data_IF_550158385620
#
_entry.id   IF_550158385620
#
_cell.length_a   1.000
_cell.length_b   1.000
_cell.length_c   1.000
_cell.angle_alpha   90.00
_cell.angle_beta   90.00
_cell.angle_gamma   90.00
#
_symmetry.space_group_name_H-M   'P 1'
#
loop_
_entity.id
_entity.type
_entity.pdbx_description
1 polymer ?
#
# COMPACT_ATOMS: atom_id res chain seq x y z
N UNK A 1 -37.50 -37.32 43.09
CA UNK A 1 -38.31 -36.92 42.21
C UNK A 1 -37.07 -35.93 41.50
N UNK A 2 -37.28 -36.23 40.42
CA UNK A 2 -36.19 -35.57 39.09
C UNK A 2 -36.40 -34.28 38.69
N UNK A 3 -36.02 -33.08 38.82
CA UNK A 3 -36.81 -31.84 38.45
C UNK A 3 -36.41 -31.84 37.25
N UNK A 4 -37.56 -31.23 36.37
CA UNK A 4 -37.52 -31.32 34.73
C UNK A 4 -37.35 -30.04 34.21
N UNK A 5 -36.10 -30.08 34.09
CA UNK A 5 -35.83 -28.37 33.82
C UNK A 5 -36.05 -28.32 32.12
N UNK A 6 -36.72 -29.44 31.35
CA UNK A 6 -37.19 -28.91 30.02
C UNK A 6 -37.93 -28.73 29.86
N UNK A 7 -39.05 -28.85 31.20
CA UNK A 7 -40.64 -28.25 30.54
C UNK A 7 -40.60 -27.25 31.59
N UNK A 8 -39.99 -27.07 32.85
CA UNK A 8 -40.17 -25.56 32.93
C UNK A 8 -39.40 -24.81 32.60
N UNK A 9 -38.13 -24.79 31.32
CA UNK A 9 -37.62 -24.01 30.49
C UNK A 9 -38.56 -23.60 28.59
N UNK A 10 -39.68 -24.64 29.03
CA UNK A 10 -40.57 -24.06 27.71
C UNK A 10 -42.00 -23.36 28.36
N UNK A 11 -42.45 -23.57 29.19
CA UNK A 11 -43.38 -22.72 29.82
C UNK A 11 -42.99 -21.27 30.21
N UNK A 12 -41.22 -21.34 30.74
CA UNK A 12 -40.56 -20.20 31.10
C UNK A 12 -40.54 -18.67 29.61
N UNK A 13 -40.38 -19.58 28.40
CA UNK A 13 -39.80 -19.05 27.33
C UNK A 13 -41.48 -18.63 26.66
N UNK A 14 -42.60 -19.28 27.36
CA UNK A 14 -43.86 -19.11 26.35
C UNK A 14 -44.47 -17.44 26.94
N UNK A 15 -43.97 -17.47 28.71
CA UNK A 15 -44.18 -16.33 29.39
C UNK A 15 -43.85 -15.03 29.10
N UNK A 16 -42.88 -15.02 28.25
CA UNK A 16 -41.88 -13.62 27.57
C UNK A 16 -42.68 -13.33 26.40
N UNK A 17 -43.64 -12.04 26.89
CA UNK A 17 -44.16 -11.34 25.53
C UNK A 17 -42.94 -10.91 24.91
N UNK A 18 -42.81 -11.44 23.58
CA UNK A 18 -41.94 -10.65 22.68
C UNK A 18 -42.66 -9.49 22.25
N UNK A 19 -42.21 -8.45 22.73
CA UNK A 19 -42.81 -6.88 21.15
C UNK A 19 -42.25 -7.36 20.08
N UNK A 20 -43.49 -7.54 19.51
CA UNK A 20 -43.90 -7.26 17.99
C UNK A 20 -43.27 -6.35 16.76
N UNK A 21 -41.69 -6.42 16.85
CA UNK A 21 -41.14 -5.63 16.47
C UNK A 21 -41.04 -5.76 14.55
N UNK A 22 -42.03 -4.31 14.08
CA UNK A 22 -42.74 -4.74 12.82
C UNK A 22 -41.87 -4.86 11.90
N UNK A 23 -41.77 -5.76 10.93
CA UNK A 23 -41.20 -6.42 9.89
C UNK A 23 -39.80 -5.29 9.14
N UNK A 24 -41.02 -4.36 8.80
CA UNK A 24 -40.85 -2.85 7.98
C UNK A 24 -39.54 -2.16 8.97
N UNK A 25 -39.50 -2.23 10.14
CA UNK A 25 -38.65 -1.54 10.87
C UNK A 25 -37.56 -2.25 11.03
N UNK A 26 -37.14 -3.80 11.04
CA UNK A 26 -36.02 -4.65 11.10
C UNK A 26 -35.21 -4.24 9.44
N UNK A 27 -36.15 -4.22 8.46
CA UNK A 27 -35.62 -4.13 6.95
C UNK A 27 -35.27 -2.96 6.84
N UNK A 28 -35.81 -1.42 7.40
CA UNK A 28 -35.76 -0.16 7.68
C UNK A 28 -34.26 -0.36 8.08
N UNK A 29 -34.00 -0.42 9.17
CA UNK A 29 -32.19 -0.78 10.01
C UNK A 29 -31.68 -1.74 8.94
N UNK A 30 -32.37 -2.27 8.37
CA UNK A 30 -31.18 -3.07 8.04
C UNK A 30 -30.59 -2.76 6.55
N UNK A 31 -32.01 -2.01 5.89
CA UNK A 31 -31.58 -1.07 4.71
C UNK A 31 -30.16 0.39 4.81
N UNK A 32 -30.58 0.89 6.42
CA UNK A 32 -29.81 2.06 6.72
C UNK A 32 -28.64 1.51 6.69
N UNK A 33 -28.49 0.50 7.41
CA UNK A 33 -27.19 -0.23 8.19
C UNK A 33 -26.50 -0.46 6.71
N UNK A 34 -26.80 -1.37 5.80
CA UNK A 34 -26.57 -1.68 4.54
C UNK A 34 -26.07 -0.42 3.62
N UNK A 35 -26.56 0.61 3.85
CA UNK A 35 -26.11 1.81 3.23
C UNK A 35 -25.18 2.61 3.71
N UNK A 36 -24.97 2.35 5.23
CA UNK A 36 -23.76 2.95 5.65
C UNK A 36 -22.75 2.01 5.72
N UNK A 37 -22.86 0.85 5.48
CA UNK A 37 -21.80 -0.36 5.07
C UNK A 37 -20.89 -0.23 3.57
N UNK A 38 -22.16 0.13 3.17
CA UNK A 38 -21.62 0.43 1.50
C UNK A 38 -21.17 1.60 1.29
N UNK A 39 -21.63 2.80 1.94
CA UNK A 39 -20.65 3.74 1.85
C UNK A 39 -19.14 4.19 2.37
N UNK A 40 -19.32 2.86 3.98
CA UNK A 40 -17.74 2.62 4.47
C UNK A 40 -16.97 1.53 3.21
N UNK A 41 -17.39 0.88 2.36
CA UNK A 41 -17.45 -0.18 1.77
C UNK A 41 -16.50 1.17 0.59
N UNK A 42 -17.59 1.86 0.03
CA UNK A 42 -17.35 2.65 -0.93
C UNK A 42 -16.08 3.64 -0.25
N UNK A 43 -15.80 4.17 0.42
CA UNK A 43 -14.73 5.04 1.00
C UNK A 43 -13.60 3.96 1.33
N UNK A 44 -13.66 3.00 1.75
CA UNK A 44 -12.89 1.74 1.76
C UNK A 44 -12.06 1.24 0.37
N UNK A 45 -13.15 1.19 -0.67
CA UNK A 45 -13.04 1.01 -1.98
C UNK A 45 -12.00 2.20 -2.92
N UNK A 46 -12.44 3.27 -2.31
CA UNK A 46 -12.09 4.97 -2.99
C UNK A 46 -10.38 5.50 -2.66
N UNK A 47 -10.46 4.44 -1.38
CA UNK A 47 -9.03 4.31 -0.64
C UNK A 47 -7.90 3.13 -0.85
N UNK A 48 -8.87 2.24 -1.60
CA UNK A 48 -8.05 1.29 -2.24
C UNK A 48 -7.95 1.54 -4.02
N UNK A 49 -9.07 2.15 -4.62
CA UNK A 49 -8.90 2.43 -6.49
C UNK A 49 -7.84 3.68 -6.27
N UNK A 50 -7.64 4.34 -5.00
CA UNK A 50 -6.10 4.87 -5.31
C UNK A 50 -4.66 4.19 -4.91
N UNK A 51 -4.98 2.95 -4.46
CA UNK A 51 -4.22 1.75 -4.41
C UNK A 51 -4.25 0.63 -5.55
N UNK A 52 -5.18 1.19 -6.73
CA UNK A 52 -5.30 0.13 -7.78
C UNK A 52 -4.45 0.10 -8.46
N UNK A 53 -2.96 -0.10 -8.82
CA UNK A 53 -1.54 -0.66 -9.22
C UNK A 53 -0.60 -1.50 -9.58
N UNK A 54 -1.49 -2.14 -8.10
CA UNK A 54 -1.18 -3.72 -8.09
C UNK A 54 -1.33 -4.33 -9.22
N UNK A 55 -0.15 -4.71 -10.21
CA UNK A 55 -0.41 -5.42 -11.36
C UNK A 55 0.17 -6.81 -11.15
N UNK A 56 -0.62 -7.37 -9.77
CA UNK A 56 -0.50 -9.37 -9.50
C UNK A 56 -1.55 -9.49 -10.50
N UNK A 57 -1.37 -9.98 -11.81
CA UNK A 57 -2.61 -10.58 -12.40
C UNK A 57 -3.81 -10.16 -12.25
N UNK A 58 -4.71 -8.97 -13.20
CA UNK A 58 -6.08 -8.87 -12.95
C UNK A 58 -7.14 -9.76 -13.14
N UNK A 59 -7.59 -10.30 -11.85
CA UNK A 59 -8.74 -10.64 -12.05
C UNK A 59 -9.95 -9.85 -10.90
N UNK A 60 -10.03 -9.15 -11.16
CA UNK A 60 -11.02 -7.92 -10.28
C UNK A 60 -10.59 -7.09 -9.09
N UNK A 61 -10.97 -6.14 -8.39
CA UNK A 61 -10.11 -5.60 -7.81
C UNK A 61 -11.22 -5.84 -5.83
N UNK A 62 -11.08 -6.46 -5.79
CA UNK A 62 -11.96 -7.11 -4.44
C UNK A 62 -11.02 -8.26 -3.79
N UNK A 63 -9.94 -8.50 -4.25
CA UNK A 63 -8.66 -9.58 -3.59
C UNK A 63 -7.31 -9.66 -3.29
N UNK A 64 -7.32 -8.45 -2.43
CA UNK A 64 -6.23 -7.78 -2.37
C UNK A 64 -5.97 -7.81 -1.48
N UNK A 65 -6.28 -8.43 -0.36
CA UNK A 65 -6.27 -9.28 1.50
C UNK A 65 -6.98 -10.62 1.51
N UNK A 66 -6.95 -11.54 0.51
CA UNK A 66 -7.11 -12.86 0.67
C UNK A 66 -6.00 -13.13 1.37
N UNK A 67 -5.89 -14.26 2.22
CA UNK A 67 -4.74 -14.95 2.72
C UNK A 67 -3.77 -14.90 1.64
N UNK A 68 -2.58 -14.47 2.36
CA UNK A 68 -1.15 -14.53 1.55
C UNK A 68 -0.91 -15.96 1.24
N UNK A 69 -1.76 -16.90 0.74
CA UNK A 69 -0.96 -17.73 -0.03
C UNK A 69 -0.18 -17.87 -0.90
N UNK A 70 0.77 -18.31 -0.37
CA UNK A 70 1.65 -18.21 -1.22
C UNK A 70 2.18 -19.31 -2.52
N UNK A 71 1.88 -19.53 -3.82
CA UNK A 71 2.29 -20.75 -4.29
C UNK A 71 3.53 -20.88 -4.28
N UNK A 72 3.84 -21.91 -4.02
CA UNK A 72 5.10 -22.51 -4.26
C UNK A 72 5.22 -23.59 -5.86
N UNK A 73 6.35 -23.67 -6.56
CA UNK A 73 6.65 -24.63 -7.56
C UNK A 73 6.17 -25.72 -7.30
N UNK A 74 5.04 -26.15 -7.83
CA UNK A 74 5.42 -28.07 -7.54
C UNK A 74 4.56 -28.62 -6.68
N UNK A 75 4.07 -27.63 -5.67
CA UNK A 75 3.34 -27.99 -4.34
C UNK A 75 2.64 -26.94 -3.81
N UNK A 76 1.72 -26.80 -2.97
CA UNK A 76 0.36 -25.84 -2.72
C UNK A 76 0.87 -25.34 -1.44
N UNK A 77 1.33 -24.28 -1.40
CA UNK A 77 1.85 -23.66 -0.04
C UNK A 77 0.98 -22.39 0.57
N UNK A 78 1.48 -21.87 1.60
CA UNK A 78 0.24 -20.73 2.23
C UNK A 78 1.12 -20.44 3.49
N UNK A 79 0.65 -18.97 3.91
CA UNK A 79 1.42 -18.32 4.92
C UNK A 79 0.32 -17.96 5.34
N UNK A 80 -0.02 -17.78 6.49
CA UNK A 80 -1.32 -17.62 7.56
C UNK A 80 -0.39 -16.90 8.64
N UNK A 81 -1.27 -14.86 8.15
CA UNK A 81 -0.59 -14.02 9.56
C UNK A 81 -2.06 -13.49 9.99
N UNK A 82 -2.01 -13.01 11.12
CA UNK A 82 -2.81 -11.88 11.90
C UNK A 82 -2.72 -10.67 11.30
N UNK A 83 -1.64 -10.34 10.97
CA UNK A 83 -1.31 -8.41 10.64
C UNK A 83 -0.87 -8.94 9.55
N UNK A 84 -0.96 -7.82 8.83
CA UNK A 84 0.26 -7.52 7.70
C UNK A 84 0.65 -5.71 7.99
N UNK A 85 1.62 -5.45 7.44
CA UNK A 85 2.24 -3.89 7.09
C UNK A 85 2.46 -3.76 6.28
N UNK A 86 2.18 -2.74 5.69
CA UNK A 86 2.36 -2.21 3.90
C UNK A 86 3.04 -1.21 3.67
N UNK A 87 3.81 -0.71 2.82
CA UNK A 87 4.54 0.92 2.51
C UNK A 87 4.65 1.27 0.89
N UNK A 88 3.63 1.92 0.27
CA UNK A 88 4.20 2.48 -1.12
C UNK A 88 5.02 2.90 -1.27
N UNK A 89 5.83 3.16 -2.64
CA UNK A 89 6.86 3.63 -2.31
C UNK A 89 7.60 4.03 -1.01
N UNK A 90 8.46 2.85 -0.79
CA UNK A 90 8.91 3.05 0.77
C UNK A 90 9.98 4.19 0.47
N UNK A 91 10.24 4.95 1.36
CA UNK A 91 11.84 5.40 1.57
C UNK A 91 12.84 4.77 2.36
N UNK A 92 13.88 5.17 1.87
CA UNK A 92 15.22 4.10 2.89
C UNK A 92 15.07 3.70 4.47
N UNK A 93 14.26 4.74 5.07
CA UNK A 93 14.24 4.97 6.10
C UNK A 93 12.89 3.32 6.79
N UNK A 94 11.73 3.89 5.93
CA UNK A 94 11.10 2.88 6.44
C UNK A 94 11.02 1.52 5.74
N UNK A 95 11.38 1.40 4.39
CA UNK A 95 12.00 0.09 4.16
C UNK A 95 13.40 -0.87 5.04
N UNK A 96 14.00 0.03 5.34
CA UNK A 96 14.66 -0.44 6.64
C UNK A 96 14.39 -0.92 7.50
N UNK A 97 13.30 -0.01 8.50
CA UNK A 97 12.52 -0.40 9.81
C UNK A 97 11.68 -1.99 9.28
N UNK A 98 10.45 -2.01 8.03
CA UNK A 98 10.16 -2.80 7.39
C UNK A 98 11.06 -4.35 7.80
N UNK A 99 12.27 -4.11 6.99
CA UNK A 99 13.05 -5.38 7.02
C UNK A 99 13.94 -5.92 8.54
N UNK A 100 14.13 -4.82 9.11
CA UNK A 100 14.72 -5.05 10.51
C UNK A 100 14.45 -5.77 11.75
N UNK A 101 13.04 -5.75 11.73
CA UNK A 101 11.98 -6.68 12.02
C UNK A 101 12.45 -8.25 11.88
N UNK A 102 12.46 -8.39 10.74
CA UNK A 102 12.55 -10.21 10.43
C UNK A 102 13.22 -10.87 11.14
N UNK A 103 12.11 -12.12 11.08
CA UNK A 103 12.82 -13.23 11.93
C UNK A 103 14.01 -14.46 10.99
N UNK A 104 14.23 -13.61 10.37
CA UNK A 104 15.30 -14.48 8.89
C UNK A 104 16.26 -13.46 8.61
N UNK A 105 17.51 -13.61 8.24
CA UNK A 105 18.34 -12.97 7.88
C UNK A 105 17.64 -12.52 5.93
N UNK A 106 17.02 -11.23 5.89
CA UNK A 106 16.38 -11.21 4.72
C UNK A 106 17.54 -10.83 3.40
N UNK A 107 17.70 -11.78 2.73
CA UNK A 107 18.76 -11.29 1.06
C UNK A 107 17.31 -10.91 0.06
N UNK A 108 18.06 -9.32 0.11
CA UNK A 108 16.56 -8.73 -1.34
C UNK A 108 17.20 -9.47 -2.56
N UNK A 109 16.33 -9.91 -3.17
CA UNK A 109 16.40 -9.67 -5.19
C UNK A 109 17.32 -8.41 -5.61
N UNK A 110 18.77 -9.51 -6.10
CA UNK A 110 19.50 -8.51 -6.52
C UNK A 110 19.58 -9.07 -8.11
N UNK A 111 20.44 -7.84 -8.87
CA UNK A 111 19.69 -8.43 -10.36
C UNK A 111 18.71 -8.23 -11.44
N UNK A 112 18.20 -7.28 -10.46
CA UNK A 112 17.08 -6.60 -11.25
C UNK A 112 17.50 -5.81 -12.55
N UNK A 113 16.38 -5.61 -13.44
CA UNK A 113 16.32 -4.43 -14.62
C UNK A 113 17.14 -3.24 -14.26
N UNK A 114 17.71 -2.72 -14.80
CA UNK A 114 18.56 -1.25 -14.37
C UNK A 114 17.06 -0.01 -14.40
N UNK A 115 17.34 0.85 -13.25
CA UNK A 115 16.31 1.46 -13.11
C UNK A 115 15.48 1.16 -12.45
N UNK A 116 15.04 0.01 -12.18
CA UNK A 116 14.18 -1.01 -10.66
C UNK A 116 14.39 0.11 -9.64
N UNK A 117 12.52 0.19 -8.97
CA UNK A 117 12.63 0.80 -8.14
C UNK A 117 11.87 0.16 -7.65
N UNK A 118 11.94 0.24 -5.89
CA UNK A 118 10.89 -0.55 -5.08
C UNK A 118 9.52 -0.14 -5.33
N UNK A 119 8.67 -0.47 -5.44
CA UNK A 119 7.02 0.16 -5.27
C UNK A 119 6.22 0.12 -4.20
N UNK A 120 6.42 -1.67 -3.68
CA UNK A 120 5.87 -2.05 -2.61
C UNK A 120 6.74 -2.42 -1.88
N UNK A 121 6.42 -2.67 -0.80
CA UNK A 121 7.05 -3.23 0.83
C UNK A 121 5.97 -3.74 1.47
N UNK A 122 5.02 -4.76 1.82
CA UNK A 122 4.55 -5.81 2.80
C UNK A 122 5.57 -6.34 3.57
N UNK A 123 5.30 -6.81 4.89
CA UNK A 123 6.04 -7.05 6.25
C UNK A 123 4.54 -8.05 6.74
N UNK A 124 5.11 -9.14 6.86
CA UNK A 124 3.93 -10.23 7.60
C UNK A 124 4.69 -11.30 8.61
N UNK A 125 4.09 -11.24 9.53
CA UNK A 125 3.14 -10.26 10.59
C UNK A 125 3.63 -8.80 10.65
N UNK A 126 3.37 -8.10 11.02
CA UNK A 126 3.35 -6.38 10.71
C UNK A 126 4.72 -5.86 11.93
N UNK A 127 5.01 -6.67 13.00
CA UNK A 127 5.82 -6.26 13.81
C UNK A 127 7.23 -7.14 14.11
N UNK A 128 7.14 -8.35 13.53
CA UNK A 128 8.55 -9.64 13.85
C UNK A 128 8.22 -10.31 11.94
N UNK A 129 8.02 -9.88 11.24
CA UNK A 129 7.70 -10.27 9.60
C UNK A 129 8.52 -11.58 9.68
N UNK A 130 8.02 -12.82 9.27
CA UNK A 130 8.75 -14.28 8.64
C UNK A 130 8.35 -13.88 7.28
N UNK A 131 7.75 -13.27 6.61
CA UNK A 131 7.73 -13.21 5.20
C UNK A 131 7.57 -11.62 4.88
N UNK A 132 8.14 -11.40 4.20
CA UNK A 132 8.18 -10.27 3.09
C UNK A 132 7.89 -10.64 1.58
N UNK A 133 7.17 -9.46 1.70
CA UNK A 133 6.48 -9.13 -0.15
C UNK A 133 6.86 -7.88 -0.54
N UNK A 134 7.52 -7.79 -2.06
CA UNK A 134 8.53 -6.94 -2.35
C UNK A 134 7.97 -6.36 -3.52
N UNK A 135 7.58 -5.45 -4.16
CA UNK A 135 7.31 -5.32 -5.70
C UNK A 135 8.28 -4.14 -6.11
N UNK A 136 8.91 -4.49 -7.38
CA UNK A 136 9.88 -3.17 -8.17
C UNK A 136 9.02 -3.39 -9.19
N UNK A 137 9.27 -2.06 -10.14
CA UNK A 137 9.16 -1.47 -10.87
C UNK A 137 10.23 -0.79 -11.69
N UNK A 138 10.41 -1.58 -12.81
CA UNK A 138 11.78 -0.54 -13.89
C UNK A 138 10.59 0.11 -15.14
N UNK A 139 11.01 1.34 -16.08
CA UNK A 139 10.34 2.27 -16.43
C UNK A 139 9.70 1.17 -17.50
N UNK A 140 10.12 0.13 -18.26
CA UNK A 140 9.92 0.01 -19.56
C UNK A 140 9.17 -0.88 -19.01
N UNK A 141 8.81 -1.48 -17.97
CA UNK A 141 7.89 -2.89 -17.87
C UNK A 141 6.92 -2.73 -17.62
N UNK A 142 6.25 -3.26 -18.44
CA UNK A 142 3.99 -2.93 -17.81
C UNK A 142 3.67 -3.70 -16.96
N UNK A 143 4.77 -4.64 -15.95
CA UNK A 143 4.01 -5.07 -14.76
C UNK A 143 5.26 -5.30 -13.73
N UNK A 144 5.08 -4.96 -12.43
CA UNK A 144 5.98 -5.00 -11.66
C UNK A 144 6.13 -6.95 -11.53
N UNK A 145 8.05 -6.37 -11.14
CA UNK A 145 8.71 -7.81 -10.46
C UNK A 145 7.50 -8.28 -8.78
N UNK A 146 7.28 -8.90 -8.54
CA UNK A 146 7.04 -9.24 -6.77
C UNK A 146 7.78 -10.30 -7.25
N UNK A 147 8.14 -9.95 -5.15
CA UNK A 147 8.74 -11.18 -5.10
C UNK A 147 8.60 -11.07 -3.66
N UNK A 148 8.19 -12.82 -3.15
CA UNK A 148 8.24 -13.25 -1.62
C UNK A 148 9.49 -13.88 -1.38
N UNK A 149 9.72 -13.50 -0.18
CA UNK A 149 10.59 -13.65 0.49
C UNK A 149 10.26 -14.41 2.06
N UNK A 150 10.40 -16.00 2.74
CA UNK A 150 9.67 -15.93 3.52
C UNK A 150 10.66 -16.80 4.49
N UNK A 151 10.90 -17.25 5.61
CA UNK A 151 10.95 -18.11 6.60
C UNK A 151 10.47 -19.53 6.20
N UNK A 152 11.32 -20.69 5.60
CA UNK A 152 11.22 -21.63 5.76
C UNK A 152 9.91 -22.50 6.77
N UNK A 153 9.91 -22.44 8.08
CA UNK A 153 9.21 -22.35 8.79
C UNK A 153 7.65 -22.03 8.65
N UNK A 154 7.35 -21.08 8.29
CA UNK A 154 5.79 -20.83 8.02
C UNK A 154 5.38 -20.30 6.72
N UNK A 155 6.02 -21.82 5.92
CA UNK A 155 6.17 -21.59 4.34
C UNK A 155 4.79 -23.57 5.23
N UNK A 156 3.49 -23.54 5.51
CA UNK A 156 2.43 -24.74 5.39
C UNK A 156 2.18 -25.28 4.28
N UNK A 157 2.18 -26.13 3.67
CA UNK A 157 2.32 -27.49 2.65
C UNK A 157 1.03 -28.50 2.56
N UNK A 158 0.59 -28.18 3.89
CA UNK A 158 -0.53 -29.05 4.32
C UNK A 158 -2.14 -28.58 3.43
N UNK A 159 -2.83 -30.36 2.98
CA UNK A 159 -3.76 -30.33 2.11
C UNK A 159 -4.45 -29.66 2.63
N UNK A 160 -5.12 -29.16 4.08
CA UNK A 160 -6.14 -29.04 4.63
C UNK A 160 -6.10 -27.38 4.49
N UNK A 161 -5.19 -26.32 3.92
CA UNK A 161 -5.16 -25.34 3.90
C UNK A 161 -5.96 -24.94 2.26
N UNK A 162 -5.64 -25.98 1.43
CA UNK A 162 -5.96 -26.62 -0.09
C UNK A 162 -7.45 -26.17 -0.38
N UNK A 163 -8.08 -25.55 0.29
CA UNK A 163 -10.28 -25.55 -0.11
C UNK A 163 -10.24 -25.14 -1.01
N UNK A 164 -9.12 -23.60 -1.07
CA UNK A 164 -9.38 -22.48 -1.92
C UNK A 164 -8.91 -22.88 -3.15
N UNK A 165 -9.58 -22.36 -4.11
CA UNK A 165 -9.19 -22.54 -5.67
C UNK A 165 -8.14 -21.86 -6.11
N UNK A 166 -6.83 -22.56 -5.94
CA UNK A 166 -5.72 -21.25 -6.43
C UNK A 166 -5.92 -20.38 -7.51
N UNK A 167 -5.73 -19.35 -7.45
CA UNK A 167 -4.69 -18.43 -8.16
C UNK A 167 -4.31 -19.05 -9.06
N UNK A 168 -4.53 -19.39 -10.41
CA UNK A 168 -4.13 -19.95 -11.83
C UNK A 168 -2.39 -19.48 -11.54
N UNK A 169 -1.62 -18.93 -11.03
CA UNK A 169 -0.01 -18.20 -11.10
C UNK A 169 0.71 -19.45 -11.19
N UNK A 170 1.62 -19.90 -11.90
CA UNK A 170 2.50 -20.97 -11.68
C UNK A 170 3.76 -19.93 -11.04
N UNK A 171 4.52 -20.09 -10.27
CA UNK A 171 5.80 -19.44 -10.18
C UNK A 171 7.15 -20.20 -10.39
N UNK A 172 8.15 -19.32 -9.66
CA UNK A 172 9.48 -20.06 -9.77
C UNK A 172 9.86 -19.88 -8.61
N UNK A 173 10.29 -20.73 -7.73
CA UNK A 173 10.97 -20.64 -6.13
C UNK A 173 12.10 -21.55 -5.98
N UNK A 174 12.72 -21.06 -4.87
CA UNK A 174 14.42 -21.85 -4.47
C UNK A 174 14.66 -20.86 -3.56
N UNK A 175 15.52 -21.62 -2.87
CA UNK A 175 15.94 -21.25 -1.40
C UNK A 175 17.59 -20.48 -1.53
N UNK A 176 17.28 -19.42 -1.14
CA UNK A 176 18.33 -18.28 -0.78
C UNK A 176 18.78 -17.96 0.59
N UNK A 177 20.48 -19.16 0.56
CA UNK A 177 20.45 -19.44 2.04
C UNK A 177 19.53 -19.71 2.80
N UNK A 178 19.03 -19.38 4.03
CA UNK A 178 18.10 -19.85 4.29
C UNK A 178 16.66 -20.01 4.10
N UNK A 179 16.38 -18.97 3.13
CA UNK A 179 14.89 -18.01 3.07
C UNK A 179 14.78 -18.43 1.30
N UNK A 180 12.85 -18.63 1.84
CA UNK A 180 12.46 -19.31 0.67
C UNK A 180 12.47 -17.76 -0.22
N UNK A 181 11.98 -18.14 -1.48
CA UNK A 181 12.04 -17.00 -2.69
C UNK A 181 11.13 -17.54 -3.54
N UNK A 182 10.13 -16.73 -4.02
CA UNK A 182 8.77 -16.39 -5.34
C UNK A 182 8.80 -15.48 -5.98
N UNK A 183 8.71 -15.64 -7.33
CA UNK A 183 8.56 -15.07 -8.25
C UNK A 183 7.11 -15.51 -9.24
N UNK A 184 6.13 -14.79 -9.87
CA UNK A 184 4.95 -15.52 -10.54
C UNK A 184 6.01 -15.29 -11.69
N UNK A 185 5.42 -16.76 -12.54
CA UNK A 185 5.96 -17.02 -14.17
C UNK A 185 5.61 -16.21 -15.01
N UNK A 186 4.82 -15.26 -14.81
CA UNK A 186 3.98 -14.24 -15.69
C UNK A 186 4.49 -12.93 -15.56
N UNK A 187 5.46 -13.00 -14.98
CA UNK A 187 6.11 -11.65 -14.38
C UNK A 187 7.30 -11.94 -14.96
N UNK A 188 7.79 -12.65 -15.18
CA UNK A 188 9.57 -12.96 -15.71
C UNK A 188 10.05 -14.71 -16.83
N UNK A 189 10.62 -14.44 -17.41
CA UNK A 189 11.23 -15.59 -18.10
C UNK A 189 12.01 -16.28 -17.50
N UNK A 190 12.67 -17.67 -17.89
CA UNK A 190 12.93 -18.67 -16.91
C UNK A 190 14.91 -18.31 -16.85
N UNK A 191 15.12 -17.77 -18.04
CA UNK A 191 16.12 -17.10 -17.91
C UNK A 191 16.35 -15.85 -17.18
N UNK A 192 15.49 -14.96 -16.83
CA UNK A 192 15.56 -14.03 -15.99
C UNK A 192 15.52 -14.28 -14.34
N UNK A 193 14.45 -15.82 -14.19
CA UNK A 193 14.41 -16.00 -12.84
C UNK A 193 16.18 -16.94 -13.07
N UNK A 194 16.62 -17.64 -13.18
CA UNK A 194 17.81 -18.18 -13.57
C UNK A 194 19.36 -17.25 -13.13
N UNK A 195 18.99 -15.95 -13.96
CA UNK A 195 19.75 -14.67 -13.36
C UNK A 195 19.77 -14.06 -12.13
N UNK A 196 18.39 -14.02 -11.88
CA UNK A 196 18.17 -13.39 -10.38
C UNK A 196 18.61 -14.73 -9.42
N UNK A 197 18.51 -15.75 -9.46
CA UNK A 197 18.70 -17.11 -8.78
C UNK A 197 20.12 -16.28 -8.29
N UNK A 198 21.36 -16.70 -9.46
CA UNK A 198 22.86 -16.61 -9.74
C UNK A 198 22.69 -15.62 -8.77
N UNK A 199 22.41 -14.44 -9.21
CA UNK A 199 23.10 -13.54 -8.41
C UNK A 199 22.79 -13.30 -7.36
N UNK A 200 21.30 -13.55 -6.37
CA UNK A 200 21.19 -13.73 -5.18
C UNK A 200 21.91 -15.29 -4.67
N UNK A 201 22.09 -15.54 -4.76
CA UNK A 201 23.60 -16.95 -4.24
C UNK A 201 24.69 -16.46 -4.18
N UNK A 202 25.05 -15.35 -4.63
CA UNK A 202 26.43 -14.81 -5.00
C UNK A 202 26.17 -13.21 -3.89
N UNK A 203 25.59 -13.14 -3.17
CA UNK A 203 25.01 -11.79 -2.33
C UNK A 203 25.28 -11.84 -0.80
N UNK A 204 25.45 -11.20 0.13
CA UNK A 204 25.27 -11.43 0.80
C UNK A 204 23.74 -10.32 1.74
N UNK A 205 23.18 -10.60 2.55
CA UNK A 205 21.86 -9.96 3.47
C UNK A 205 22.41 -7.96 2.96
N UNK A 206 23.86 -8.28 3.70
CA UNK A 206 24.32 -6.55 3.71
C UNK A 206 24.42 -6.28 2.36
N UNK A 207 24.98 -7.02 1.25
CA UNK A 207 25.25 -6.79 0.17
C UNK A 207 24.08 -6.29 -0.77
N UNK A 208 22.87 -6.94 -0.50
CA UNK A 208 21.58 -7.02 -1.17
C UNK A 208 20.84 -6.03 -0.60
N UNK A 209 20.72 -5.61 0.41
CA UNK A 209 20.56 -3.87 1.25
C UNK A 209 21.30 -3.10 0.87
N UNK A 210 22.43 -2.82 0.55
CA UNK A 210 22.97 -1.86 -0.41
C UNK A 210 22.42 -1.76 -1.40
N UNK A 211 22.64 -2.38 -2.37
CA UNK A 211 22.20 -2.72 -3.73
C UNK A 211 21.03 -2.23 -3.67
N UNK A 212 19.90 -2.23 -2.54
CA UNK A 212 18.36 -1.57 -3.50
C UNK A 212 18.30 -0.40 -2.22
N UNK A 213 19.62 0.16 -1.72
CA UNK A 213 19.10 1.72 -1.13
C UNK A 213 19.06 2.31 -2.23
N UNK A 214 19.96 1.96 -3.16
CA UNK A 214 19.57 2.53 -4.84
C UNK A 214 18.14 2.83 -5.25
N UNK A 215 17.45 1.93 -5.12
CA UNK A 215 16.02 1.67 -5.65
C UNK A 215 15.14 2.41 -4.73
N UNK A 216 15.39 2.70 -3.85
CA UNK A 216 14.17 3.53 -2.74
C UNK A 216 14.13 4.62 -2.92
N UNK A 217 13.18 5.34 -2.58
CA UNK A 217 12.86 6.17 -3.00
C UNK A 217 13.09 7.16 -1.71
N UNK A 218 13.40 8.53 -2.13
CA UNK A 218 14.15 9.51 -1.20
C UNK A 218 13.03 10.83 -0.90
N UNK A 219 11.68 10.94 -1.49
CA UNK A 219 10.83 11.43 -1.30
C UNK A 219 9.55 10.89 -1.34
N UNK A 220 8.61 11.60 -0.13
CA UNK A 220 7.07 10.44 -0.14
C UNK A 220 6.54 10.91 -1.47
N UNK A 221 5.88 9.61 -1.59
CA UNK A 221 5.04 9.79 -3.00
C UNK A 221 3.93 9.23 -2.73
N UNK A 222 2.54 10.56 -2.99
CA UNK A 222 1.69 10.91 -2.59
C UNK A 222 0.46 10.47 -3.60
N UNK A 223 0.82 9.34 -4.05
CA UNK A 223 -0.42 8.42 -5.07
C UNK A 223 0.54 8.56 -6.38
N UNK A 224 0.42 8.64 -7.70
CA UNK A 224 1.61 8.36 -9.22
C UNK A 224 3.23 8.74 -8.40
N UNK A 225 4.03 8.38 -9.53
CA UNK A 225 5.58 8.66 -9.18
C UNK A 225 6.06 8.41 -10.58
N UNK A 226 4.74 8.84 -11.74
CA UNK A 226 5.61 8.84 -13.39
C UNK A 226 7.04 9.05 -13.09
N UNK A 227 6.97 10.55 -12.67
CA UNK A 227 8.49 11.26 -12.80
C UNK A 227 9.38 11.35 -11.26
N UNK A 228 9.12 10.25 -10.85
CA UNK A 228 9.82 10.29 -9.46
C UNK A 228 11.15 10.76 -9.41
N UNK A 229 12.12 10.05 -10.51
CA UNK A 229 13.62 10.58 -10.76
C UNK A 229 13.63 11.72 -10.51
N UNK A 230 12.38 12.18 -11.46
CA UNK A 230 12.52 14.00 -11.82
C UNK A 230 12.10 14.46 -10.46
N UNK A 231 11.53 14.17 -9.72
CA UNK A 231 11.35 14.83 -8.56
C UNK A 231 12.36 14.71 -7.68
N UNK A 232 12.98 13.48 -7.55
CA UNK A 232 14.23 12.73 -6.67
C UNK A 232 15.11 13.91 -7.12
N UNK A 233 15.53 14.57 -8.32
CA UNK A 233 16.74 15.66 -8.31
C UNK A 233 16.08 17.17 -8.35
N UNK A 234 14.91 17.18 -8.11
CA UNK A 234 14.74 18.53 -7.99
C UNK A 234 14.35 18.71 -6.44
N UNK A 235 14.62 18.06 -5.53
CA UNK A 235 14.15 17.77 -4.07
C UNK A 235 15.17 19.08 -3.07
N UNK A 236 14.52 19.31 -2.30
CA UNK A 236 15.27 20.19 -1.05
C UNK A 236 16.32 19.26 -0.59
N UNK A 237 17.58 19.50 -0.06
CA UNK A 237 18.58 18.54 0.03
C UNK A 237 18.17 18.63 1.77
N UNK A 238 17.39 19.49 2.68
CA UNK A 238 16.70 18.97 4.16
C UNK A 238 15.17 19.27 3.68
N UNK A 239 14.53 18.75 5.12
CA UNK A 239 13.19 18.91 5.27
C UNK A 239 12.15 18.24 4.83
N UNK A 240 11.14 17.76 4.77
CA UNK A 240 10.26 16.98 4.28
C UNK A 240 9.62 17.47 2.56
N UNK A 241 10.05 16.47 2.03
CA UNK A 241 9.85 16.18 0.52
C UNK A 241 8.57 15.04 -0.04
N UNK A 242 7.87 15.64 -0.28
CA UNK A 242 6.52 15.31 -0.74
C UNK A 242 6.19 15.05 -2.38
N UNK A 243 6.44 14.12 -3.18
CA UNK A 243 5.42 14.26 -4.14
C UNK A 243 4.15 13.74 -4.32
N UNK A 244 3.37 14.53 -5.02
CA UNK A 244 1.97 14.49 -5.41
C UNK A 244 1.48 14.35 -6.76
N UNK A 245 0.92 13.06 -6.93
CA UNK A 245 0.61 12.48 -8.23
C UNK A 245 -0.78 12.63 -8.45
N UNK A 246 -0.73 12.99 -9.70
CA UNK A 246 -2.43 13.45 -10.21
C UNK A 246 -3.51 13.50 -9.80
N UNK A 247 -3.86 12.08 -9.46
CA UNK A 247 -5.08 11.91 -8.79
C UNK A 247 -5.46 12.30 -7.28
N UNK A 248 -4.19 12.42 -6.68
CA UNK A 248 -3.96 13.47 -5.37
C UNK A 248 -3.74 14.67 -5.63
N UNK A 249 -3.28 15.15 -6.60
CA UNK A 249 -3.61 16.87 -6.80
C UNK A 249 -5.03 17.40 -6.84
N UNK A 250 -5.95 16.41 -7.38
CA UNK A 250 -7.29 17.30 -7.60
C UNK A 250 -8.24 17.05 -6.38
N UNK A 251 -7.72 16.72 -5.30
CA UNK A 251 -7.92 16.80 -3.93
C UNK A 251 -7.17 18.31 -3.14
N UNK A 252 -6.48 19.05 -3.46
CA UNK A 252 -5.34 20.04 -3.07
C UNK A 252 -6.94 21.40 -2.46
N UNK A 253 -7.72 21.71 -4.09
CA UNK A 253 -8.28 22.82 -3.80
C UNK A 253 -9.54 22.64 -2.60
N UNK A 254 -9.98 21.53 -1.94
CA UNK A 254 -10.62 21.05 -1.59
C UNK A 254 -10.25 21.22 0.02
N UNK A 255 -8.89 20.42 0.34
CA UNK A 255 -8.27 20.61 1.59
C UNK A 255 -7.57 21.98 1.89
N UNK A 256 -7.12 22.82 0.67
CA UNK A 256 -6.73 24.65 1.46
C UNK A 256 -7.84 24.82 1.15
N UNK A 257 -9.61 24.97 0.80
CA UNK A 257 -10.58 25.49 1.12
C UNK A 257 -10.79 24.98 3.08
N UNK A 258 -10.81 24.03 3.16
CA UNK A 258 -11.01 23.51 4.25
C UNK A 258 -10.19 23.75 5.65
N UNK A 259 -8.63 24.19 5.09
CA UNK A 259 -7.77 24.12 5.80
C UNK A 259 -6.95 23.06 6.74
N UNK A 260 -6.96 21.98 5.57
CA UNK A 260 -6.66 20.40 6.00
C UNK A 260 -5.73 19.99 5.43
N UNK A 261 -4.54 19.65 6.25
CA UNK A 261 -3.37 18.81 5.77
C UNK A 261 -3.20 17.97 4.64
N UNK A 262 -2.52 17.20 3.88
CA UNK A 262 -2.65 15.89 3.35
C UNK A 262 -1.89 14.83 3.76
N UNK A 263 -2.32 13.80 4.66
CA UNK A 263 -2.32 13.00 5.26
C UNK A 263 -1.45 12.06 4.29
N UNK A 264 -0.49 11.42 5.04
CA UNK A 264 0.10 10.52 4.49
C UNK A 264 -1.02 8.28 4.63
N UNK A 265 -1.03 8.29 2.84
CA UNK A 265 -1.84 6.96 3.26
C UNK A 265 -0.68 6.02 2.32
N UNK A 266 0.46 6.15 2.43
CA UNK A 266 1.44 4.99 1.84
C UNK A 266 1.67 3.83 2.72
N UNK A 267 1.47 4.47 4.13
CA UNK A 267 1.41 2.99 5.24
C UNK A 267 0.26 2.40 5.26
N UNK A 268 -0.09 1.33 5.31
CA UNK A 268 -1.01 0.78 5.62
C UNK A 268 -0.66 -0.53 6.90
N UNK A 269 -1.65 -0.59 7.67
CA UNK A 269 -1.21 -1.43 9.09
C UNK A 269 -2.73 -2.20 8.82
N UNK A 270 -2.75 -3.69 8.40
CA UNK A 270 -4.13 -4.42 9.13
C UNK A 270 -3.42 -5.63 9.86
N UNK A 271 -4.79 -5.52 10.85
CA UNK A 271 -4.67 -6.32 12.02
C UNK A 271 -6.23 -6.90 11.66
N UNK A 272 -6.18 -8.21 12.92
CA UNK A 272 -7.05 -8.77 13.24
C UNK A 272 -7.93 -9.72 11.38
N UNK A 273 -7.09 -9.92 11.16
CA UNK A 273 -6.89 -10.65 9.66
C UNK A 273 -7.51 -11.76 10.21
N UNK A 274 -8.73 -12.14 10.52
CA UNK A 274 -9.44 -13.58 10.83
C UNK A 274 -9.93 -14.08 9.21
N UNK A 275 -9.92 -15.87 9.14
CA UNK A 275 -10.47 -16.59 8.41
C UNK A 275 -11.41 -17.33 8.62
N UNK A 276 -12.48 -17.17 7.44
CA UNK A 276 -13.34 -18.11 7.54
C UNK A 276 -13.31 -18.57 6.18
N UNK A 277 -13.69 -20.35 6.30
CA UNK A 277 -13.38 -21.11 4.59
C UNK A 277 -12.00 -20.68 3.91
N UNK A 278 -10.90 -20.78 4.73
CA UNK A 278 -9.52 -20.21 3.71
C UNK A 278 -9.57 -19.10 3.53
N UNK A 279 -10.61 -18.02 3.36
CA UNK A 279 -10.54 -16.85 2.96
C UNK A 279 -10.57 -16.01 4.11
N UNK A 280 -9.75 -14.49 3.82
CA UNK A 280 -9.91 -13.76 5.20
C UNK A 280 -11.39 -13.07 5.27
N UNK A 281 -12.02 -12.85 6.44
CA UNK A 281 -12.77 -12.22 6.78
C UNK A 281 -12.80 -10.91 7.11
N UNK A 282 -12.83 -10.04 6.22
CA UNK A 282 -12.53 -8.93 6.02
C UNK A 282 -13.97 -7.93 6.77
N UNK A 283 -15.18 -8.45 7.19
CA UNK A 283 -15.78 -7.76 8.17
C UNK A 283 -15.17 -7.85 9.53
N UNK A 284 -14.16 -8.86 9.76
CA UNK A 284 -13.22 -8.88 11.32
C UNK A 284 -12.33 -7.87 11.24
N UNK A 285 -11.41 -7.98 10.01
CA UNK A 285 -10.38 -7.11 9.89
C UNK A 285 -10.44 -5.68 9.98
N UNK A 286 -9.32 -5.40 10.63
CA UNK A 286 -9.16 -4.25 11.18
C UNK A 286 -7.83 -3.14 10.29
N UNK A 287 -7.98 -1.74 9.63
CA UNK A 287 -7.36 -1.49 9.01
C UNK A 287 -6.83 -0.02 9.11
N UNK A 288 -5.88 0.09 9.36
CA UNK A 288 -5.32 1.64 9.87
C UNK A 288 -4.60 1.92 9.01
N UNK A 289 -4.45 3.44 8.54
CA UNK A 289 -3.31 3.80 7.79
C UNK A 289 -2.66 4.92 8.88
N UNK A 290 -1.36 5.07 8.67
CA UNK A 290 -0.32 5.93 8.95
C UNK A 290 -0.82 7.21 9.23
N UNK A 291 -1.48 7.50 10.54
CA UNK A 291 -1.76 9.20 10.47
C UNK A 291 -0.65 10.05 10.44
N UNK A 292 0.17 10.01 9.68
CA UNK A 292 0.90 11.57 9.82
C UNK A 292 0.78 11.85 8.45
N UNK A 293 1.01 13.24 8.42
CA UNK A 293 1.03 14.60 7.87
C UNK A 293 2.14 14.47 6.91
N UNK A 294 1.92 14.54 5.38
CA UNK A 294 2.63 14.30 4.49
C UNK A 294 3.31 15.92 3.83
N UNK A 295 1.87 16.60 3.49
CA UNK A 295 1.85 18.37 3.91
C UNK A 295 0.84 18.55 4.87
N UNK A 296 0.96 19.79 5.26
CA UNK A 296 1.32 20.36 5.78
C UNK A 296 -0.03 21.49 5.59
N UNK A 297 -1.12 21.79 6.62
CA UNK A 297 -2.09 22.76 5.82
C UNK A 297 -1.96 23.78 4.92
N UNK A 298 -0.56 24.28 5.44
CA UNK A 298 -0.01 25.86 4.69
C UNK A 298 0.52 25.61 3.43
N UNK A 299 1.13 24.07 4.04
CA UNK A 299 1.56 23.55 2.31
C UNK A 299 0.51 23.00 1.35
N UNK A 300 -0.51 22.98 1.84
CA UNK A 300 -1.51 22.23 0.91
C UNK A 300 -2.00 23.86 0.26
N UNK A 301 -2.21 24.79 1.17
CA UNK A 301 -2.69 26.11 0.62
C UNK A 301 -1.35 26.59 0.04
N UNK A 302 -0.09 26.56 -0.47
CA UNK A 302 0.87 26.76 -1.30
C UNK A 302 0.99 26.26 -2.13
N UNK A 303 0.59 24.61 -2.56
CA UNK A 303 0.06 24.34 -3.33
C UNK A 303 -0.63 24.71 -4.36
N UNK A 304 -2.04 25.10 -3.61
CA UNK A 304 -3.38 25.73 -4.33
C UNK A 304 -3.04 26.99 -4.69
N UNK A 305 -2.44 27.63 -4.21
CA UNK A 305 -1.64 29.04 -4.88
C UNK A 305 -1.40 28.68 -6.10
N UNK A 306 -0.12 27.98 -6.24
CA UNK A 306 0.50 27.39 -7.01
C UNK A 306 -0.30 26.63 -8.71
N UNK A 307 -0.55 26.19 -8.29
CA UNK A 307 -2.08 25.86 -9.54
C UNK A 307 -2.40 26.72 -9.80
N UNK A 308 -3.25 27.79 -8.73
CA UNK A 308 -3.77 28.88 -9.19
C UNK A 308 -3.41 29.96 -9.95
N UNK A 309 -1.98 30.28 -9.64
CA UNK A 309 -1.01 31.00 -10.44
C UNK A 309 -0.81 30.34 -12.24
N UNK A 310 -0.70 29.14 -11.85
CA UNK A 310 -0.81 28.48 -13.52
C UNK A 310 -1.79 28.39 -14.35
N UNK A 311 -3.02 29.19 -13.81
CA UNK A 311 -4.99 28.83 -14.46
C UNK A 311 -5.04 27.65 -13.94
N UNK A 312 -4.81 27.02 -12.74
CA UNK A 312 -5.24 25.62 -12.86
C UNK A 312 -6.28 25.54 -12.31
N UNK A 313 -7.51 25.15 -12.75
CA UNK A 313 -9.30 25.42 -12.27
C UNK A 313 -9.30 24.78 -10.53
N UNK A 314 -10.27 25.31 -9.99
CA UNK A 314 -10.37 24.37 -8.82
C UNK A 314 -11.35 22.98 -9.51
N UNK A 315 -10.21 22.07 -8.97
CA UNK A 315 -11.26 20.47 -9.05
C UNK A 315 -10.15 19.96 -10.16
N UNK A 316 -9.56 21.31 -11.52
CA UNK A 316 -9.41 21.00 -12.85
C UNK A 316 -8.00 20.05 -12.49
N UNK A 317 -7.89 19.18 -13.97
CA UNK A 317 -6.98 18.16 -14.17
C UNK A 317 -5.79 19.26 -14.45
N UNK A 318 -4.14 19.43 -13.71
CA UNK A 318 -3.16 20.04 -13.51
C UNK A 318 -2.64 18.95 -14.92
N UNK A 319 -2.76 18.27 -15.41
CA UNK A 319 -1.30 17.30 -16.13
C UNK A 319 -0.27 17.28 -16.00
N UNK A 320 -0.07 17.29 -14.24
CA UNK A 320 1.10 17.78 -13.84
C UNK A 320 1.33 16.68 -12.42
N UNK A 321 2.23 16.26 -12.18
CA UNK A 321 3.04 15.90 -10.78
C UNK A 321 3.64 17.24 -9.63
N UNK A 322 3.29 17.42 -8.59
CA UNK A 322 3.85 18.40 -7.78
C UNK A 322 4.77 18.03 -6.65
N UNK A 323 5.54 18.43 -7.02
CA UNK A 323 7.04 18.11 -5.84
C UNK A 323 6.87 19.21 -4.73
N UNK A 324 6.46 18.93 -3.79
CA UNK A 324 6.70 19.68 -2.22
C UNK A 324 7.55 19.66 -1.22
N UNK A 325 8.35 20.48 -0.91
CA UNK A 325 9.65 20.77 -0.74
C UNK A 325 9.68 22.02 0.44
N UNK A 326 9.63 21.43 1.80
CA UNK A 326 9.92 22.70 2.76
C UNK A 326 11.50 22.97 3.66
N UNK A 327 12.31 22.93 3.10
CA UNK A 327 13.63 23.52 3.82
C UNK A 327 13.60 23.15 4.89
N UNK A 328 13.82 24.41 5.77
CA UNK A 328 13.08 24.37 7.19
C UNK A 328 11.47 25.10 7.56
N UNK A 329 11.44 24.93 8.69
CA UNK A 329 10.26 25.88 9.00
C UNK A 329 10.06 27.11 8.93
N UNK A 330 10.82 28.38 8.41
CA UNK A 330 11.10 29.81 7.85
C UNK A 330 10.85 29.93 6.76
N UNK A 331 11.71 29.51 6.08
CA UNK A 331 11.77 29.41 4.38
C UNK A 331 10.64 29.29 3.72
N UNK A 332 10.16 29.93 2.76
CA UNK A 332 9.63 29.69 1.83
C UNK A 332 9.01 28.45 1.40
N UNK A 333 7.67 27.62 0.69
CA UNK A 333 7.60 26.19 0.36
C UNK A 333 8.03 26.62 -1.03
N UNK A 334 8.78 25.52 -1.24
CA UNK A 334 9.15 25.74 -3.07
C UNK A 334 8.58 24.20 -3.45
N UNK A 335 7.58 24.82 -4.50
CA UNK A 335 6.65 24.17 -4.98
C UNK A 335 7.28 23.21 -6.65
N UNK A 336 8.23 22.31 -7.22
CA UNK A 336 7.98 22.35 -7.93
C UNK A 336 7.24 21.21 -9.00
N UNK A 337 6.74 21.95 -10.25
CA UNK A 337 5.88 21.29 -11.06
C UNK A 337 6.30 20.53 -12.43
N UNK A 338 6.36 19.10 -12.26
CA UNK A 338 6.41 18.63 -13.02
C UNK A 338 5.31 18.10 -14.32
N UNK A 339 5.51 18.80 -15.11
CA UNK A 339 4.69 18.13 -16.10
C UNK A 339 4.14 16.82 -16.75
N UNK A 340 3.27 16.26 -16.98
CA UNK A 340 3.28 14.51 -17.69
C UNK A 340 3.40 14.64 -19.10
N UNK A 341 2.83 15.79 -19.68
CA UNK A 341 4.03 15.79 -20.93
C UNK A 341 3.97 17.61 -21.65
N UNK A 342 4.88 17.36 -22.55
CA UNK A 342 5.27 18.94 -23.11
C UNK A 342 6.71 19.37 -22.16
N UNK A 343 7.22 21.07 -22.01
CA UNK A 343 8.04 20.87 -21.43
C UNK A 343 8.57 22.12 -20.40
N UNK A 344 9.56 21.60 -19.82
CA UNK A 344 9.94 22.55 -18.75
C UNK A 344 9.14 22.70 -17.26
N UNK A 345 9.94 21.94 -16.19
CA UNK A 345 9.92 21.98 -15.10
C UNK A 345 10.14 23.22 -14.55
N UNK A 346 8.87 24.04 -13.46
CA UNK A 346 9.05 24.98 -13.08
C UNK A 346 8.76 24.88 -11.31
N UNK A 347 10.29 25.51 -11.13
CA UNK A 347 10.00 25.88 -9.43
C UNK A 347 9.25 27.30 -9.17
N UNK A 348 8.68 27.40 -8.11
CA UNK A 348 7.61 28.04 -7.08
C UNK A 348 8.57 28.51 -6.11
N UNK A 349 8.14 29.76 -5.54
CA UNK A 349 8.74 30.34 -4.08
C UNK A 349 7.73 30.82 -3.56
N UNK A 350 6.77 30.14 -2.43
CA UNK A 350 5.84 30.56 -2.21
C UNK A 350 5.55 31.27 -0.76
N UNK A 351 5.45 32.23 -0.57
CA UNK A 351 5.79 32.97 0.70
C UNK A 351 4.53 32.24 2.14
N UNK A 352 4.84 31.85 2.84
CA UNK A 352 4.64 30.79 3.92
C UNK A 352 3.49 31.55 4.91
N UNK A 353 2.92 32.74 4.85
CA UNK A 353 2.12 33.79 5.33
C UNK A 353 1.13 34.26 4.33
N UNK A 354 1.51 34.84 3.44
CA UNK A 354 0.79 35.28 2.67
C UNK A 354 0.51 34.81 0.93
N UNK A 355 1.18 33.53 1.07
CA UNK A 355 1.30 32.16 -0.02
C UNK A 355 1.07 33.13 -1.72
N UNK A 356 1.70 34.28 -1.59
CA UNK A 356 2.54 34.92 -2.84
C UNK A 356 3.31 34.21 -3.56
N UNK A 357 3.19 33.45 -4.82
CA UNK A 357 3.73 32.71 -5.58
C UNK A 357 4.88 33.87 -6.68
N UNK A 358 6.02 33.33 -6.46
CA UNK A 358 6.91 33.91 -7.59
C UNK A 358 7.91 32.31 -7.95
N UNK A 359 7.71 33.23 -9.17
CA UNK A 359 8.57 31.92 -10.12
C UNK A 359 10.21 31.89 -9.85
N UNK A 360 10.96 30.29 -9.14
CA UNK A 360 11.93 30.56 -8.52
C UNK A 360 13.00 30.59 -10.11
N UNK A 361 13.51 31.49 -10.63
CA UNK A 361 14.81 31.34 -11.42
C UNK A 361 15.89 30.11 -11.08
#
# INVERSE_FOLDING_TARGET
MPFDFATSGRHAREQIAVPAVPLETIARRAERQRARSRAHALAAAAGVLVAGAVAVGTGAGARILDTVHVWLGGGHAAIRTSSVSGTRWPTREEFRRAIAGATFPVRLPVGLPPNARVVFVWAMPATHPSAITLEYRAQNQAKPLSFLLADPSVVDVGRQLLAVTAPNAAVYDWRSGDEVVSIPKDEIDAAGADRLKASMAQTTPQASLAATDAMLATVAVLGDADHITLAEHYRAAAGPNALVGTQTARTIASLAARGLPMRDRRHLVVTNLHYAHGEPDYARTRNSFAGSIAVSAGGVRALAATLRARGVASGGDCACELLYSRPDARAAYRIVVIPLRGSGVRTYAVDPKTYAVRAAT
#
